data_IF_018208607396
#
_entry.id   IF_018208607396
#
_cell.length_a   1.000
_cell.length_b   1.000
_cell.length_c   1.000
_cell.angle_alpha   90.00
_cell.angle_beta   90.00
_cell.angle_gamma   90.00
#
_symmetry.space_group_name_H-M   'P 1'
#
loop_
_entity.id
_entity.type
_entity.pdbx_description
1 polymer ?
#
# COMPACT_ATOMS: atom_id res chain seq x y z
N UNK A 1 -18.50 -15.18 -11.21
CA UNK A 1 -17.75 -14.60 -10.19
C UNK A 1 -17.24 -15.71 -8.90
N UNK A 2 -15.95 -15.46 -8.73
CA UNK A 2 -15.60 -16.08 -7.15
C UNK A 2 -16.51 -16.28 -6.00
N UNK A 3 -16.79 -16.82 -5.45
CA UNK A 3 -17.75 -16.64 -4.45
C UNK A 3 -16.92 -15.97 -3.45
N UNK A 4 -17.11 -15.20 -2.58
CA UNK A 4 -16.22 -14.27 -1.76
C UNK A 4 -16.67 -14.94 -0.33
N UNK A 5 -16.20 -16.01 0.74
CA UNK A 5 -16.49 -16.69 1.51
C UNK A 5 -16.94 -15.51 3.02
N UNK A 6 -17.99 -16.11 3.38
CA UNK A 6 -19.07 -15.11 4.29
C UNK A 6 -18.40 -14.85 5.45
N UNK A 7 -17.09 -15.32 6.06
CA UNK A 7 -15.99 -15.35 7.10
C UNK A 7 -14.82 -16.13 7.07
N UNK A 8 -13.81 -14.98 6.62
CA UNK A 8 -12.73 -15.43 6.29
C UNK A 8 -12.09 -16.10 7.64
N UNK A 9 -10.90 -17.41 7.36
CA UNK A 9 -10.42 -18.23 8.03
C UNK A 9 -9.71 -17.58 9.38
N UNK A 10 -9.86 -17.82 10.34
CA UNK A 10 -8.99 -17.18 11.56
C UNK A 10 -7.84 -18.19 11.28
N UNK A 11 -6.77 -16.96 11.16
CA UNK A 11 -5.18 -16.80 11.11
C UNK A 11 -4.88 -16.47 9.42
N UNK A 12 -5.43 -16.53 8.36
CA UNK A 12 -5.54 -15.97 7.25
C UNK A 12 -5.01 -15.08 7.06
N UNK A 13 -3.73 -14.90 6.89
CA UNK A 13 -2.89 -13.10 6.00
C UNK A 13 -4.29 -12.38 5.18
N UNK A 14 -4.49 -11.51 5.69
CA UNK A 14 -5.25 -10.10 4.76
C UNK A 14 -4.23 -9.76 3.79
N UNK A 15 -4.20 -10.00 2.32
CA UNK A 15 -3.31 -9.47 1.78
C UNK A 15 -4.37 -8.18 1.30
N UNK A 16 -3.05 -7.54 0.44
CA UNK A 16 -3.50 -6.48 -0.71
C UNK A 16 -4.87 -7.08 -1.52
N UNK A 17 -4.82 -8.43 -1.94
CA UNK A 17 -5.40 -8.46 -3.45
C UNK A 17 -7.01 -8.87 -2.39
N UNK A 18 -6.95 -9.57 -1.13
CA UNK A 18 -8.34 -9.36 -0.45
C UNK A 18 -9.06 -8.29 0.36
N UNK A 19 -7.91 -7.48 0.18
CA UNK A 19 -7.95 -6.03 0.42
C UNK A 19 -9.11 -5.30 -0.63
N UNK A 20 -8.71 -5.86 -2.05
CA UNK A 20 -9.10 -4.85 -2.84
C UNK A 20 -10.86 -5.69 -3.63
N UNK A 21 -10.79 -6.79 -3.46
CA UNK A 21 -12.29 -7.76 -3.82
C UNK A 21 -13.07 -6.95 -2.26
N UNK A 22 -12.63 -6.81 -1.28
CA UNK A 22 -13.43 -5.86 -0.41
C UNK A 22 -13.81 -4.75 -0.25
N UNK A 23 -13.44 -4.00 -1.49
CA UNK A 23 -13.36 -2.85 -1.71
C UNK A 23 -12.74 -1.24 -0.90
N UNK A 24 -11.63 -2.00 -0.11
CA UNK A 24 -10.80 -1.13 0.69
C UNK A 24 -9.77 -0.60 0.21
N UNK A 25 -9.55 0.44 0.64
CA UNK A 25 -8.64 1.53 0.24
C UNK A 25 -6.64 1.59 1.30
N UNK A 26 -5.99 1.66 0.55
CA UNK A 26 -4.70 1.49 1.18
C UNK A 26 -4.36 3.13 1.76
N UNK A 27 -4.36 3.80 2.70
CA UNK A 27 -3.85 4.64 3.13
C UNK A 27 -2.13 4.05 4.04
N UNK A 28 -1.83 5.38 3.92
CA UNK A 28 -0.09 5.26 3.84
C UNK A 28 0.55 6.67 4.30
N UNK A 29 0.61 6.83 5.86
CA UNK A 29 0.80 8.24 6.45
C UNK A 29 2.14 8.19 6.81
N UNK A 30 3.16 9.11 6.83
CA UNK A 30 3.97 9.17 7.40
C UNK A 30 3.90 10.54 8.57
N UNK A 31 4.19 9.94 9.94
CA UNK A 31 3.93 10.75 10.72
C UNK A 31 4.71 11.48 10.96
N UNK A 32 6.15 11.64 10.33
CA UNK A 32 7.39 12.31 10.48
C UNK A 32 6.79 13.81 9.70
N UNK A 33 6.72 13.57 8.15
CA UNK A 33 6.29 14.99 7.34
C UNK A 33 4.63 15.40 7.32
N UNK A 34 4.07 14.40 8.09
CA UNK A 34 2.20 14.54 8.31
C UNK A 34 1.71 14.31 6.73
N UNK A 35 2.32 13.71 5.93
CA UNK A 35 1.62 13.15 4.74
C UNK A 35 1.13 12.38 4.66
N UNK A 36 -0.66 12.36 4.63
CA UNK A 36 -1.39 11.33 4.12
C UNK A 36 -1.24 10.49 2.47
N UNK A 37 -1.27 9.24 1.98
CA UNK A 37 -1.12 9.14 0.63
C UNK A 37 -2.23 7.97 0.37
N UNK A 38 -3.33 8.18 -0.38
CA UNK A 38 -3.86 7.16 -1.10
C UNK A 38 -3.65 6.09 -2.39
N UNK A 39 -4.05 5.19 -1.79
CA UNK A 39 -3.59 3.93 -2.77
C UNK A 39 -4.71 2.97 -3.07
N UNK A 40 -4.92 2.35 -4.45
CA UNK A 40 -5.32 1.11 -4.54
C UNK A 40 -4.88 0.03 -4.45
N UNK A 41 -5.17 -0.57 -3.51
CA UNK A 41 -4.88 -2.08 -3.29
C UNK A 41 -4.14 -3.13 -4.25
N UNK A 42 -5.15 -3.01 -5.72
CA UNK A 42 -4.26 -3.49 -6.75
C UNK A 42 -3.22 -2.95 -7.17
N UNK A 43 -3.20 -1.31 -7.03
CA UNK A 43 -1.72 -0.69 -7.89
C UNK A 43 -0.62 -1.14 -6.79
N UNK A 44 -0.95 -1.18 -5.68
CA UNK A 44 0.31 -1.75 -4.38
C UNK A 44 0.49 -2.55 -4.62
N UNK A 45 -0.19 -3.81 -5.05
CA UNK A 45 0.08 -5.41 -5.37
C UNK A 45 1.01 -5.48 -6.76
N UNK A 46 1.25 -4.41 -7.15
CA UNK A 46 1.78 -4.07 -8.79
C UNK A 46 3.28 -3.85 -8.29
N UNK A 47 3.45 -3.05 -7.43
CA UNK A 47 4.43 -2.65 -7.12
C UNK A 47 5.22 -3.61 -5.57
N UNK A 48 4.79 -3.75 -4.91
CA UNK A 48 5.58 -4.37 -3.86
C UNK A 48 4.67 -6.45 -3.71
N UNK A 49 3.85 -6.78 -4.40
CA UNK A 49 3.18 -7.95 -4.18
C UNK A 49 2.20 -8.29 -3.70
N UNK A 50 1.80 -9.53 -3.83
CA UNK A 50 0.57 -9.83 -2.54
C UNK A 50 1.06 -9.91 -1.22
N UNK A 51 0.89 -9.05 -0.74
CA UNK A 51 1.53 -9.09 1.07
C UNK A 51 0.64 -8.30 1.96
N UNK A 52 0.50 -8.31 2.71
CA UNK A 52 -0.27 -7.88 4.06
C UNK A 52 0.12 -6.56 4.01
N UNK A 53 -0.88 -5.74 5.26
CA UNK A 53 -0.86 -4.28 5.53
C UNK A 53 0.72 -3.92 6.15
N UNK A 54 1.29 -4.99 7.31
CA UNK A 54 2.36 -4.67 7.93
C UNK A 54 3.52 -4.84 7.05
N UNK A 55 3.19 -5.89 6.01
CA UNK A 55 4.67 -5.90 5.37
C UNK A 55 4.59 -4.85 4.32
N UNK A 56 3.43 -4.24 3.99
CA UNK A 56 3.37 -2.84 3.19
C UNK A 56 4.10 -1.48 3.82
N UNK A 57 3.87 -1.71 5.16
CA UNK A 57 4.28 -0.25 6.13
C UNK A 57 5.96 -0.56 6.34
N UNK A 58 6.73 -1.79 6.37
CA UNK A 58 7.93 -2.52 6.47
C UNK A 58 8.41 -1.92 4.60
N UNK A 59 8.12 -2.34 3.58
CA UNK A 59 8.77 -2.07 2.78
C UNK A 59 8.67 -0.74 2.24
N UNK A 60 7.32 0.04 2.43
CA UNK A 60 7.10 1.42 1.86
C UNK A 60 8.43 2.90 2.50
N UNK A 61 8.30 3.75 1.55
CA UNK A 61 9.56 4.89 1.79
C UNK A 61 8.86 6.06 1.97
N UNK A 62 8.62 6.99 2.53
CA UNK A 62 8.25 8.50 2.73
C UNK A 62 8.89 9.40 1.59
N UNK A 63 8.55 9.73 0.19
CA UNK A 63 8.84 10.88 -0.59
C UNK A 63 9.92 11.49 0.01
N UNK A 64 9.47 12.23 0.90
CA UNK A 64 10.16 13.35 1.65
C UNK A 64 11.34 13.41 2.55
N UNK A 65 11.43 12.24 3.60
CA UNK A 65 12.55 12.68 4.18
C UNK A 65 13.27 10.63 3.79
N UNK A 66 12.69 10.13 2.60
CA UNK A 66 13.47 8.61 2.62
C UNK A 66 13.26 7.58 3.68
N UNK A 67 12.97 8.08 4.98
CA UNK A 67 12.77 7.32 5.78
C UNK A 67 11.43 6.05 5.86
N UNK A 68 11.66 4.83 6.90
CA UNK A 68 10.78 4.03 6.93
C UNK A 68 9.95 3.89 8.11
N UNK A 69 10.51 4.58 9.43
CA UNK A 69 10.36 4.04 10.77
C UNK A 69 9.31 4.96 10.82
N UNK A 70 9.04 5.96 10.15
CA UNK A 70 7.78 6.83 10.86
C UNK A 70 6.47 6.28 9.82
N UNK A 71 6.66 5.22 9.26
CA UNK A 71 5.29 4.93 8.03
C UNK A 71 4.34 4.17 8.94
N UNK A 72 2.86 4.74 8.61
CA UNK A 72 1.97 3.49 8.81
C UNK A 72 1.25 3.65 7.67
N UNK A 73 0.68 2.02 7.63
CA UNK A 73 -0.21 2.07 6.97
C UNK A 73 -1.45 1.21 7.35
N UNK A 74 -2.50 1.01 6.41
CA UNK A 74 -3.94 0.98 7.32
C UNK A 74 -4.73 0.35 6.01
N UNK A 75 -5.68 -0.57 6.03
CA UNK A 75 -6.57 -0.57 5.58
C UNK A 75 -8.33 -0.24 5.77
N UNK A 76 -8.68 0.70 5.20
CA UNK A 76 -9.72 1.02 5.27
C UNK A 76 -10.99 1.14 4.20
N UNK A 77 -12.24 1.29 4.54
CA UNK A 77 -13.26 0.97 3.56
C UNK A 77 -13.36 2.69 3.61
N UNK A 78 -13.28 3.37 2.49
CA UNK A 78 -14.40 4.65 2.29
C UNK A 78 -15.29 5.22 2.86
N UNK A 79 -15.97 5.78 3.62
CA UNK A 79 -17.03 6.65 3.37
C UNK A 79 -17.39 7.41 2.27
N UNK A 80 -19.08 7.74 2.39
CA UNK A 80 -18.87 8.44 0.71
C UNK A 80 -18.12 9.75 0.53
N UNK A 81 -18.60 9.90 1.48
CA UNK A 81 -17.11 11.86 1.94
C UNK A 81 -16.11 11.54 1.44
N UNK A 82 -15.60 11.06 2.50
CA UNK A 82 -14.01 10.14 2.28
C UNK A 82 -13.64 9.53 0.60
N UNK A 83 -14.36 9.04 0.32
CA UNK A 83 -14.38 8.57 -1.17
C UNK A 83 -14.31 10.03 -2.14
N UNK A 84 -14.74 11.26 -2.08
CA UNK A 84 -14.85 12.41 -2.63
C UNK A 84 -13.26 13.29 -2.64
N UNK A 85 -13.07 13.13 -1.08
CA UNK A 85 -11.93 13.82 -1.15
C UNK A 85 -10.93 13.51 -1.14
N UNK A 86 -10.86 12.17 -1.06
CA UNK A 86 -9.53 11.25 -1.15
C UNK A 86 -9.13 11.05 -2.60
N UNK A 87 -7.02 11.83 -3.07
CA UNK A 87 -6.97 11.96 -4.02
C UNK A 87 -6.16 11.02 -3.97
N UNK A 88 -6.92 9.79 -4.90
CA UNK A 88 -5.87 8.68 -4.99
C UNK A 88 -4.54 8.93 -5.78
N UNK A 89 -3.05 8.50 -5.84
CA UNK A 89 -1.99 8.44 -6.25
C UNK A 89 -2.07 7.04 -7.03
N UNK A 90 -2.22 7.47 -8.43
CA UNK A 90 -2.61 6.54 -9.32
C UNK A 90 -0.80 5.97 -9.71
N UNK A 91 -0.74 4.25 -9.99
CA UNK A 91 0.45 3.97 -10.38
C UNK A 91 0.91 4.35 -12.15
N UNK A 92 1.48 5.06 -12.56
CA UNK A 92 1.60 5.67 -14.10
C UNK A 92 2.33 4.08 -14.99
N UNK A 93 3.63 4.35 -13.98
CA UNK A 93 4.50 3.72 -15.07
C UNK A 93 5.68 2.55 -13.87
N UNK A 94 6.07 1.75 -14.08
CA UNK A 94 7.17 0.76 -12.85
C UNK A 94 8.46 0.91 -14.19
N UNK A 95 9.43 1.90 -14.10
CA UNK A 95 10.66 2.15 -14.92
C UNK A 95 10.88 1.13 -13.75
N UNK A 96 12.11 0.17 -14.23
CA UNK A 96 13.40 -0.67 -14.16
C UNK A 96 15.11 0.20 -14.41
N UNK A 97 15.44 0.64 -13.20
CA UNK A 97 16.88 0.84 -13.87
C UNK A 97 18.10 0.54 -13.35
N UNK A 98 19.19 0.08 -14.32
CA UNK A 98 19.86 -0.87 -13.55
C UNK A 98 20.81 0.19 -13.03
N UNK A 99 21.10 -0.30 -12.00
CA UNK A 99 22.51 0.84 -10.83
C UNK A 99 23.28 0.30 -10.45
N UNK A 100 24.74 0.44 -11.40
CA UNK A 100 26.11 -0.32 -11.50
C UNK A 100 26.38 0.56 -9.64
N UNK A 101 26.89 -0.33 -8.94
CA UNK A 101 27.59 0.14 -7.73
C UNK A 101 28.68 -0.54 -7.62
N UNK A 102 29.89 -0.19 -7.76
CA UNK A 102 31.65 -0.28 -7.64
C UNK A 102 32.07 0.06 -6.40
N UNK A 103 32.82 -0.81 -5.90
CA UNK A 103 33.52 -0.96 -4.49
C UNK A 103 34.85 -1.11 -5.10
N UNK A 104 35.59 0.17 -5.13
CA UNK A 104 37.06 0.44 -4.61
C UNK A 104 37.66 -0.71 -3.50
N UNK A 105 38.72 -1.05 -3.51
CA UNK A 105 39.78 -2.04 -2.94
C UNK A 105 39.97 -1.20 -1.58
#
# INVERSE_FOLDING_TARGET
>A
MPEQPEKWPRGAAWTLTHAHDAGQVAGIRCARCNVTRYYKPLELREVIGNVTIDDVREKVRCQQCKSREWMSAQLFHPTGEQAHTIRYRRLVQIRWEKRVIWRDE
#
